data_IF_411311689960
#
_entry.id   IF_411311689960
#
_cell.length_a   1.000
_cell.length_b   1.000
_cell.length_c   1.000
_cell.angle_alpha   90.00
_cell.angle_beta   90.00
_cell.angle_gamma   90.00
#
_symmetry.space_group_name_H-M   'P 1'
#
loop_
_entity.id
_entity.type
_entity.pdbx_description
1 polymer ?
#
# COMPACT_ATOMS: atom_id res chain seq x y z
N UNK A 1 41.06 36.44 -36.27
CA UNK A 1 39.05 35.84 -35.97
C UNK A 1 39.17 34.80 -34.89
N UNK A 2 40.69 34.00 -35.36
CA UNK A 2 40.07 32.55 -34.53
C UNK A 2 40.58 32.61 -32.74
N UNK A 3 41.25 33.98 -32.41
CA UNK A 3 41.19 33.74 -31.18
C UNK A 3 39.69 34.32 -30.28
N UNK A 4 39.06 35.35 -30.42
CA UNK A 4 37.74 35.59 -30.90
C UNK A 4 36.84 34.40 -30.39
N UNK A 5 36.75 33.68 -31.31
CA UNK A 5 35.73 32.44 -31.37
C UNK A 5 36.12 31.61 -30.58
N UNK A 6 37.39 31.41 -29.92
CA UNK A 6 37.47 30.26 -28.99
C UNK A 6 37.10 30.68 -27.62
N UNK A 7 37.07 32.17 -27.40
CA UNK A 7 36.69 32.58 -25.94
C UNK A 7 34.74 32.81 -25.97
N UNK A 8 34.36 32.63 -27.26
CA UNK A 8 32.49 32.57 -26.94
C UNK A 8 32.58 31.33 -26.56
N UNK A 9 33.16 30.51 -27.13
CA UNK A 9 32.57 28.52 -26.64
C UNK A 9 33.42 28.62 -25.74
N UNK A 10 34.14 28.98 -25.07
CA UNK A 10 34.20 28.52 -23.61
C UNK A 10 33.00 29.17 -22.86
N UNK A 11 32.75 30.46 -22.71
CA UNK A 11 32.19 31.15 -22.17
C UNK A 11 30.74 30.41 -22.54
N UNK A 12 30.11 29.77 -23.47
CA UNK A 12 29.54 28.82 -23.41
C UNK A 12 29.11 27.48 -22.64
N UNK A 13 30.07 26.87 -22.60
CA UNK A 13 30.34 25.90 -21.99
C UNK A 13 30.57 26.06 -20.63
N UNK A 14 31.00 27.19 -20.26
CA UNK A 14 30.61 27.68 -18.86
C UNK A 14 29.72 27.61 -18.46
N UNK A 15 28.49 28.35 -19.01
CA UNK A 15 27.24 28.63 -18.86
C UNK A 15 26.23 27.35 -18.51
N UNK A 16 26.62 26.41 -19.33
CA UNK A 16 26.14 24.87 -19.72
C UNK A 16 26.26 23.89 -18.43
N UNK A 17 27.31 24.27 -17.39
CA UNK A 17 27.24 23.90 -16.25
C UNK A 17 26.80 24.16 -15.14
N UNK A 18 26.21 25.55 -14.98
CA UNK A 18 25.20 26.05 -13.63
C UNK A 18 23.78 25.11 -13.69
N UNK A 19 23.02 24.25 -14.30
CA UNK A 19 21.78 23.72 -14.28
C UNK A 19 21.54 22.66 -13.81
N UNK A 20 22.55 22.63 -12.21
CA UNK A 20 21.60 21.36 -11.43
C UNK A 20 20.82 21.42 -10.30
N UNK A 21 19.47 21.51 -10.92
CA UNK A 21 18.49 21.83 -9.61
C UNK A 21 18.29 20.78 -9.02
N UNK A 22 18.10 20.72 -7.96
CA UNK A 22 17.91 19.63 -7.02
C UNK A 22 16.47 19.27 -6.83
N UNK A 23 15.85 18.56 -7.29
CA UNK A 23 14.36 18.10 -7.07
C UNK A 23 13.95 18.63 -5.50
N UNK A 24 12.63 19.45 -5.41
CA UNK A 24 12.67 19.82 -3.75
C UNK A 24 11.57 18.62 -3.34
N UNK A 25 10.90 17.76 -3.86
CA UNK A 25 10.03 17.18 -3.64
C UNK A 25 10.51 15.92 -3.00
N UNK A 26 11.29 15.17 -2.33
CA UNK A 26 11.81 13.77 -2.67
C UNK A 26 11.76 13.80 -0.50
N UNK A 27 11.76 14.70 -0.15
CA UNK A 27 11.76 14.57 1.35
C UNK A 27 10.47 14.61 2.27
N UNK A 28 9.96 13.80 2.89
CA UNK A 28 8.75 13.73 3.36
C UNK A 28 8.54 14.38 4.14
N UNK A 29 7.18 15.00 4.92
CA UNK A 29 6.72 15.81 5.78
C UNK A 29 7.30 16.68 5.88
N UNK A 30 7.54 17.91 4.91
CA UNK A 30 8.64 19.23 5.25
C UNK A 30 7.98 20.11 5.84
N UNK A 31 6.28 20.22 6.07
CA UNK A 31 6.12 21.14 7.21
C UNK A 31 6.49 21.24 8.47
N UNK A 32 6.52 19.26 8.84
CA UNK A 32 6.98 19.31 10.07
C UNK A 32 7.81 20.05 10.94
N UNK A 33 8.04 20.62 11.54
CA UNK A 33 9.05 21.17 12.92
C UNK A 33 9.12 20.58 14.52
N UNK A 34 9.84 20.81 14.64
CA UNK A 34 10.06 20.44 16.22
C UNK A 34 9.22 21.16 17.45
N UNK A 35 8.52 20.21 17.49
CA UNK A 35 6.97 20.67 18.84
C UNK A 35 5.92 20.60 17.78
N UNK A 36 5.33 20.61 16.33
CA UNK A 36 4.37 20.92 15.56
C UNK A 36 3.46 19.39 16.51
N UNK A 37 2.15 19.95 16.55
CA UNK A 37 1.36 19.27 17.13
C UNK A 37 0.31 18.61 16.05
N UNK A 38 0.48 17.57 15.17
CA UNK A 38 -0.79 17.22 14.73
C UNK A 38 -1.70 16.30 15.21
N UNK A 39 -2.68 16.95 14.12
CA UNK A 39 -4.26 15.82 15.20
C UNK A 39 -4.46 15.08 13.81
N UNK A 40 -4.42 13.72 14.01
CA UNK A 40 -5.14 12.66 12.76
C UNK A 40 -6.51 12.85 12.75
N UNK A 41 -6.98 12.54 11.19
CA UNK A 41 -8.49 12.22 11.23
C UNK A 41 -8.81 10.80 12.18
N UNK A 42 -10.05 10.74 12.50
CA UNK A 42 -10.97 10.06 13.30
C UNK A 42 -10.61 8.62 12.93
N UNK A 43 -10.03 7.49 14.17
CA UNK A 43 -9.65 6.70 13.62
C UNK A 43 -11.37 5.75 13.39
N UNK A 44 -11.12 4.78 12.18
CA UNK A 44 -12.17 3.96 11.67
C UNK A 44 -12.07 3.06 12.00
N UNK A 45 -12.71 2.17 13.00
CA UNK A 45 -12.33 0.58 13.32
C UNK A 45 -13.03 0.06 12.22
N UNK A 46 -12.20 -0.78 11.68
CA UNK A 46 -12.65 -1.87 10.89
C UNK A 46 -13.68 -2.48 10.77
N UNK A 47 -14.81 -2.58 9.99
CA UNK A 47 -15.93 -2.79 10.26
C UNK A 47 -16.06 -4.50 9.59
N UNK A 48 -16.77 -5.56 9.90
CA UNK A 48 -16.84 -6.75 9.41
C UNK A 48 -18.00 -6.93 8.10
N UNK A 49 -17.36 -7.17 6.99
CA UNK A 49 -18.26 -7.13 5.89
C UNK A 49 -18.14 -8.76 5.05
N UNK A 50 -19.48 -8.73 3.87
CA UNK A 50 -19.50 -9.65 3.81
C UNK A 50 -18.36 -10.62 2.92
N UNK A 51 -18.24 -11.73 2.91
CA UNK A 51 -17.16 -12.25 2.27
C UNK A 51 -15.61 -12.09 3.34
N UNK A 52 -15.90 -11.60 4.08
CA UNK A 52 -14.61 -11.15 4.75
C UNK A 52 -14.59 -12.82 5.55
N UNK A 53 -13.66 -13.39 5.77
CA UNK A 53 -12.95 -14.53 6.72
C UNK A 53 -12.12 -14.11 7.91
N UNK A 54 -12.76 -14.75 9.31
CA UNK A 54 -12.61 -14.21 10.30
C UNK A 54 -12.14 -15.61 11.07
N UNK A 55 -11.41 -15.64 11.80
CA UNK A 55 -10.96 -16.73 12.73
C UNK A 55 -11.46 -16.16 14.20
N UNK A 56 -12.31 -17.06 14.68
CA UNK A 56 -13.00 -16.54 15.25
C UNK A 56 -12.43 -18.18 16.88
N UNK A 57 -11.89 -17.83 18.14
CA UNK A 57 -11.19 -18.82 18.64
C UNK A 57 -11.77 -18.01 20.00
N UNK A 58 -12.73 -19.43 20.91
CA UNK A 58 -12.93 -19.27 22.13
C UNK A 58 -11.94 -20.36 23.10
N UNK A 59 -11.78 -19.97 24.29
CA UNK A 59 -11.29 -19.98 25.20
C UNK A 59 -12.19 -20.06 26.22
N UNK A 60 -12.06 -21.47 27.07
CA UNK A 60 -12.84 -21.61 28.07
C UNK A 60 -11.84 -22.50 29.40
N UNK A 61 -11.97 -22.15 30.83
CA UNK A 61 -11.64 -23.33 32.03
C UNK A 61 -11.25 -24.69 31.46
N UNK A 62 -12.38 -25.05 31.19
CA UNK A 62 -12.76 -26.64 30.28
C UNK A 62 -12.64 -26.65 28.89
N UNK A 63 -10.79 -27.69 28.94
CA UNK A 63 -10.44 -27.43 27.41
C UNK A 63 -11.67 -28.21 26.30
N UNK A 64 -12.51 -29.43 26.90
CA UNK A 64 -13.19 -29.95 26.23
C UNK A 64 -14.55 -29.15 25.62
N UNK A 65 -15.02 -27.86 26.67
CA UNK A 65 -16.03 -27.42 26.01
C UNK A 65 -15.05 -26.16 25.47
N UNK A 66 -13.91 -25.66 24.71
CA UNK A 66 -13.07 -25.09 24.05
C UNK A 66 -13.17 -25.84 22.74
N UNK A 67 -12.86 -26.89 22.96
CA UNK A 67 -13.19 -27.74 21.52
C UNK A 67 -14.31 -28.40 20.77
N UNK A 68 -15.50 -27.96 21.17
CA UNK A 68 -16.86 -28.04 20.66
C UNK A 68 -17.16 -26.73 20.43
N UNK A 69 -16.57 -25.19 20.28
CA UNK A 69 -17.03 -24.49 19.86
C UNK A 69 -15.83 -23.88 18.76
N UNK A 70 -14.33 -24.48 18.81
CA UNK A 70 -13.86 -24.07 18.13
C UNK A 70 -13.65 -24.97 16.81
N UNK A 71 -13.65 -24.83 15.41
CA UNK A 71 -13.91 -25.68 14.26
C UNK A 71 -12.58 -26.18 14.18
N UNK A 72 -12.37 -27.59 14.51
CA UNK A 72 -10.99 -28.06 13.79
C UNK A 72 -11.40 -28.75 12.27
N UNK A 73 -10.36 -28.40 11.52
CA UNK A 73 -10.53 -28.32 9.83
C UNK A 73 -11.03 -29.59 9.64
N UNK A 74 -10.90 -30.76 10.47
CA UNK A 74 -10.93 -32.15 10.54
C UNK A 74 -12.38 -32.75 9.87
N UNK A 75 -13.15 -31.37 9.57
CA UNK A 75 -14.69 -32.18 8.85
C UNK A 75 -15.06 -31.36 7.39
N UNK A 76 -14.41 -30.73 7.02
CA UNK A 76 -14.54 -30.02 5.56
C UNK A 76 -14.34 -31.04 4.55
N UNK A 77 -14.88 -31.59 3.78
CA UNK A 77 -14.49 -32.56 2.68
C UNK A 77 -13.37 -32.43 1.79
N UNK A 78 -12.38 -33.21 1.73
CA UNK A 78 -11.39 -33.19 0.48
C UNK A 78 -12.00 -32.47 -1.05
N UNK A 79 -11.91 -31.44 -1.63
CA UNK A 79 -12.14 -31.19 -2.90
C UNK A 79 -11.50 -29.99 -2.63
N UNK A 80 -10.27 -30.72 -3.92
CA UNK A 80 -8.94 -29.90 -4.67
C UNK A 80 -7.95 -29.15 -3.83
N UNK A 81 -6.77 -29.58 -4.02
CA UNK A 81 -5.54 -29.26 -4.50
C UNK A 81 -4.90 -28.10 -3.71
N UNK A 82 -4.15 -28.54 -2.67
CA UNK A 82 -3.56 -26.98 -2.26
C UNK A 82 -2.48 -27.63 -1.59
N UNK A 83 -1.24 -28.25 -2.46
CA UNK A 83 0.05 -28.61 -1.98
C UNK A 83 1.23 -27.68 -1.70
N UNK A 84 0.63 -26.36 -0.79
CA UNK A 84 1.58 -25.51 -0.90
C UNK A 84 1.46 -25.10 0.92
N UNK A 85 1.34 -25.84 2.03
CA UNK A 85 1.09 -25.24 3.18
C UNK A 85 2.11 -26.14 4.35
N UNK A 86 3.39 -25.89 4.31
CA UNK A 86 4.24 -26.32 5.30
C UNK A 86 3.82 -26.11 6.38
N UNK A 87 3.23 -26.72 7.80
CA UNK A 87 3.24 -27.03 8.84
C UNK A 87 3.42 -25.72 10.08
N UNK A 88 1.26 -25.47 9.76
CA UNK A 88 1.10 -24.48 10.43
C UNK A 88 -0.23 -25.16 10.87
N UNK A 89 -0.60 -25.08 12.21
CA UNK A 89 -1.87 -25.83 12.66
C UNK A 89 -3.09 -24.84 11.95
N UNK A 90 -3.66 -25.24 10.64
CA UNK A 90 -4.78 -24.57 10.03
C UNK A 90 -5.92 -24.12 11.25
N UNK A 91 -5.67 -22.86 11.42
CA UNK A 91 -7.11 -22.54 12.07
C UNK A 91 -8.47 -22.32 11.02
N UNK A 92 -9.25 -22.59 11.83
CA UNK A 92 -10.51 -22.88 11.01
C UNK A 92 -11.10 -21.39 10.73
N UNK A 93 -11.03 -20.86 9.87
CA UNK A 93 -12.04 -19.31 9.44
C UNK A 93 -13.72 -19.74 9.08
N UNK A 94 -14.42 -18.66 9.42
CA UNK A 94 -15.61 -18.63 9.20
C UNK A 94 -15.69 -17.42 8.54
N UNK A 95 -16.30 -17.82 7.13
CA UNK A 95 -16.45 -16.66 6.10
C UNK A 95 -18.01 -15.91 6.12
N UNK A 96 -18.05 -14.37 6.36
CA UNK A 96 -19.21 -14.14 6.76
C UNK A 96 -20.00 -14.23 5.01
N UNK A 97 -21.26 -14.43 4.96
CA UNK A 97 -22.56 -14.74 3.77
C UNK A 97 -22.31 -13.41 3.06
N UNK A 98 -23.17 -12.98 2.14
CA UNK A 98 -23.32 -12.47 1.20
C UNK A 98 -24.46 -11.35 2.12
N UNK A 99 -24.93 -12.28 3.21
CA UNK A 99 -26.37 -11.31 4.17
C UNK A 99 -25.74 -11.00 5.37
N UNK A 100 -24.17 -11.38 5.54
CA UNK A 100 -23.97 -10.92 6.89
C UNK A 100 -23.48 -11.81 7.89
N UNK A 101 -24.17 -13.03 7.53
CA UNK A 101 -24.55 -13.71 9.08
C UNK A 101 -23.42 -14.69 8.90
N UNK A 102 -22.93 -15.56 9.76
CA UNK A 102 -21.89 -16.65 10.00
C UNK A 102 -22.64 -17.88 11.16
N UNK A 103 -22.49 -19.08 10.60
CA UNK A 103 -23.00 -20.25 11.33
C UNK A 103 -21.70 -20.64 12.50
N UNK A 104 -22.62 -20.01 13.65
CA UNK A 104 -21.42 -20.52 14.68
C UNK A 104 -21.36 -21.68 15.42
N UNK A 105 -20.74 -23.13 15.77
CA UNK A 105 -20.98 -23.53 16.48
C UNK A 105 -21.98 -23.45 17.94
N UNK A 106 -23.28 -24.62 18.39
CA UNK A 106 -24.05 -24.16 19.17
C UNK A 106 -24.97 -23.27 19.41
N UNK A 107 -24.74 -21.68 18.97
CA UNK A 107 -25.17 -20.45 19.05
C UNK A 107 -26.08 -20.37 17.15
N UNK A 108 -25.86 -21.25 16.31
CA UNK A 108 -26.53 -21.67 15.03
C UNK A 108 -26.03 -19.62 14.36
N UNK A 109 -27.04 -19.51 13.48
CA UNK A 109 -26.53 -18.31 12.65
C UNK A 109 -26.48 -17.18 13.10
N UNK A 110 -25.29 -16.16 13.30
CA UNK A 110 -25.66 -15.08 13.80
C UNK A 110 -25.24 -13.99 12.64
N UNK A 111 -26.14 -13.14 12.87
CA UNK A 111 -26.06 -11.65 11.85
C UNK A 111 -24.41 -10.94 12.68
N UNK A 112 -23.66 -10.13 11.83
CA UNK A 112 -22.29 -10.20 12.55
C UNK A 112 -21.86 -8.77 11.47
N UNK A 113 -22.12 -8.39 10.51
CA UNK A 113 -22.30 -7.37 9.29
C UNK A 113 -22.27 -6.17 9.92
N UNK A 114 -21.18 -5.26 9.77
CA UNK A 114 -21.56 -3.83 10.47
C UNK A 114 -20.89 -3.72 12.03
N UNK A 115 -20.40 -4.93 12.17
CA UNK A 115 -19.30 -5.17 13.66
C UNK A 115 -18.15 -4.57 13.61
N UNK A 116 -17.38 -4.11 14.80
CA UNK A 116 -16.03 -4.56 14.80
C UNK A 116 -15.48 -5.86 15.66
N UNK A 117 -14.11 -6.57 15.61
CA UNK A 117 -13.95 -7.31 16.20
C UNK A 117 -14.27 -7.06 17.23
N UNK A 118 -13.60 -6.25 18.23
CA UNK A 118 -14.13 -6.04 19.69
C UNK A 118 -15.54 -6.42 19.67
N UNK A 119 -16.92 -5.74 19.04
CA UNK A 119 -17.88 -5.79 19.44
C UNK A 119 -18.62 -7.59 19.12
N UNK A 120 -17.96 -7.85 18.02
CA UNK A 120 -18.56 -9.32 17.56
C UNK A 120 -17.85 -10.12 19.20
N UNK A 121 -16.27 -10.19 19.23
CA UNK A 121 -15.89 -10.88 20.53
C UNK A 121 -16.87 -10.58 22.04
N UNK A 122 -17.53 -9.38 22.23
CA UNK A 122 -18.15 -9.40 23.21
C UNK A 122 -19.63 -10.01 22.54
N UNK A 123 -20.17 -9.78 21.80
CA UNK A 123 -21.20 -10.07 21.27
C UNK A 123 -21.60 -12.15 21.24
N UNK A 124 -20.67 -12.71 20.96
CA UNK A 124 -20.50 -14.30 21.07
C UNK A 124 -20.21 -14.39 22.76
N UNK A 125 -19.34 -13.73 23.42
CA UNK A 125 -19.19 -14.12 24.79
C UNK A 125 -20.52 -13.88 25.41
N UNK A 126 -21.34 -12.98 25.54
CA UNK A 126 -22.66 -12.33 26.36
C UNK A 126 -23.52 -13.50 26.03
N UNK A 127 -23.78 -13.58 24.36
CA UNK A 127 -24.60 -15.09 23.88
C UNK A 127 -24.16 -16.70 24.60
N UNK A 128 -23.10 -16.84 25.00
CA UNK A 128 -22.55 -17.85 25.63
C UNK A 128 -22.77 -18.02 27.31
N UNK A 129 -22.98 -16.85 27.79
CA UNK A 129 -23.39 -16.76 29.16
C UNK A 129 -24.92 -16.79 29.44
N UNK A 130 -25.32 -15.86 28.50
CA UNK A 130 -26.75 -15.97 28.42
C UNK A 130 -27.61 -17.24 28.27
N UNK A 131 -27.39 -18.15 27.52
CA UNK A 131 -27.50 -19.47 26.84
C UNK A 131 -27.21 -20.49 28.23
N UNK A 132 -26.15 -20.13 29.05
CA UNK A 132 -25.84 -20.87 29.95
C UNK A 132 -24.56 -21.82 30.08
N UNK A 133 -24.42 -21.95 28.65
CA UNK A 133 -23.22 -22.82 28.07
C UNK A 133 -21.87 -22.76 28.55
N UNK A 134 -21.29 -21.10 28.88
CA UNK A 134 -19.95 -21.62 29.60
C UNK A 134 -20.23 -20.20 30.51
N UNK A 135 -19.31 -20.52 31.48
CA UNK A 135 -19.21 -18.97 32.75
C UNK A 135 -18.76 -17.91 32.56
N UNK A 136 -17.57 -18.12 31.81
CA UNK A 136 -16.32 -16.96 31.40
C UNK A 136 -15.77 -17.74 30.29
N UNK A 137 -16.09 -17.15 29.15
CA UNK A 137 -15.57 -17.40 27.76
C UNK A 137 -14.88 -16.33 27.44
N UNK A 138 -13.46 -16.46 26.94
CA UNK A 138 -12.90 -15.49 26.56
C UNK A 138 -12.77 -15.97 25.18
N UNK A 139 -13.40 -14.94 24.08
CA UNK A 139 -13.49 -14.75 22.70
C UNK A 139 -12.66 -13.74 21.86
N UNK A 140 -11.58 -14.42 20.87
CA UNK A 140 -10.72 -13.47 20.17
C UNK A 140 -10.97 -13.58 19.00
N UNK A 141 -11.26 -12.62 18.31
CA UNK A 141 -11.85 -12.42 16.86
C UNK A 141 -10.48 -11.82 16.16
N UNK A 142 -10.08 -12.48 15.03
CA UNK A 142 -9.22 -11.62 13.51
C UNK A 142 -9.60 -12.12 12.68
N UNK A 143 -9.43 -11.04 11.78
CA UNK A 143 -9.71 -11.27 10.06
C UNK A 143 -8.44 -12.11 9.36
N UNK A 144 -8.96 -12.51 8.86
CA UNK A 144 -7.89 -14.40 8.40
C UNK A 144 -7.16 -13.06 6.88
N UNK A 145 -8.10 -12.47 5.99
CA UNK A 145 -7.99 -12.07 4.87
C UNK A 145 -8.05 -10.49 4.54
N UNK A 146 -7.94 -10.06 5.79
CA UNK A 146 -7.88 -8.72 5.41
C UNK A 146 -6.36 -8.02 4.90
N UNK A 147 -6.35 -7.73 3.70
CA UNK A 147 -5.56 -6.51 3.09
C UNK A 147 -5.35 -5.60 2.55
N UNK A 148 -4.36 -4.70 2.43
CA UNK A 148 -4.30 -3.82 0.59
C UNK A 148 -3.21 -3.63 -0.24
N UNK A 149 -3.47 -3.38 -1.27
CA UNK A 149 -2.64 -3.77 -2.21
C UNK A 149 -1.74 -2.69 -2.58
N UNK A 150 -0.60 -2.48 -2.88
CA UNK A 150 0.56 -1.49 -3.17
C UNK A 150 1.31 -1.79 -4.45
N UNK A 151 0.81 -0.71 -4.93
CA UNK A 151 1.38 -0.70 -6.44
C UNK A 151 2.25 0.17 -6.88
N UNK A 152 3.20 0.37 -8.04
CA UNK A 152 3.40 1.18 -8.19
C UNK A 152 5.02 1.22 -8.39
N UNK A 153 5.78 2.41 -8.36
CA UNK A 153 6.78 3.23 -7.34
C UNK A 153 6.96 2.64 -6.35
N UNK A 154 7.19 1.49 -5.43
CA UNK A 154 7.72 1.21 -4.50
C UNK A 154 8.63 0.05 -4.45
N UNK A 155 9.54 0.03 -3.73
CA UNK A 155 10.51 -1.06 -3.69
C UNK A 155 10.28 -2.61 -3.70
N UNK A 156 9.10 -2.50 -3.01
CA UNK A 156 7.96 -3.85 -3.16
C UNK A 156 6.72 -4.39 -3.09
N UNK A 157 6.49 -3.89 -4.76
CA UNK A 157 4.83 -4.01 -4.66
C UNK A 157 4.08 -5.13 -4.57
N UNK A 158 2.77 -5.48 -4.19
CA UNK A 158 2.29 -6.68 -3.34
C UNK A 158 1.31 -6.02 -2.63
N UNK A 159 0.34 -7.76 -1.90
CA UNK A 159 -0.38 -7.55 -1.46
C UNK A 159 0.01 -7.89 -0.41
N UNK A 160 -0.61 -6.73 0.97
CA UNK A 160 0.22 -6.95 2.24
C UNK A 160 -1.39 -7.49 3.44
N UNK A 161 -1.04 -8.43 3.59
CA UNK A 161 -1.83 -8.10 4.89
C UNK A 161 -1.85 -7.62 6.29
N UNK A 162 -2.86 -7.09 6.89
CA UNK A 162 -2.42 -6.16 8.40
C UNK A 162 -2.89 -6.92 9.41
N UNK A 163 -2.33 -6.97 10.84
CA UNK A 163 -2.69 -7.69 11.96
C UNK A 163 -3.25 -6.77 12.99
N UNK A 164 -3.19 -5.56 12.73
CA UNK A 164 -3.63 -4.15 13.53
C UNK A 164 -5.04 -3.99 13.55
N UNK A 165 -5.08 -3.24 14.23
CA UNK A 165 -6.58 -2.36 14.15
C UNK A 165 -7.02 -1.24 13.19
N UNK A 166 -5.41 -0.63 13.08
CA UNK A 166 -5.40 0.36 12.27
C UNK A 166 -4.06 0.09 11.84
N UNK A 167 -3.94 0.54 10.44
CA UNK A 167 -2.72 0.84 9.94
C UNK A 167 -3.11 1.93 9.00
N UNK A 168 -2.15 2.92 9.15
CA UNK A 168 -1.63 3.84 8.25
C UNK A 168 -1.31 3.79 6.99
N UNK A 169 -1.20 4.95 5.94
CA UNK A 169 -0.92 4.54 4.57
C UNK A 169 1.02 4.86 4.75
N UNK A 170 1.70 5.37 5.64
CA UNK A 170 2.73 5.42 5.88
C UNK A 170 3.03 4.19 6.75
N UNK A 171 2.62 3.34 7.29
CA UNK A 171 2.62 2.11 7.71
C UNK A 171 2.79 1.20 6.77
N UNK A 172 1.71 1.24 5.89
CA UNK A 172 1.88 0.03 4.45
C UNK A 172 2.79 0.71 3.36
N UNK A 173 3.33 1.97 3.24
CA UNK A 173 4.53 2.48 2.23
C UNK A 173 5.69 1.99 3.03
N UNK A 174 6.15 2.04 4.10
CA UNK A 174 6.84 1.28 4.83
C UNK A 174 7.22 -0.18 4.86
N UNK A 175 5.97 -1.17 4.85
CA UNK A 175 6.33 -2.39 4.58
C UNK A 175 6.38 -2.87 3.48
N UNK A 176 6.00 -1.85 2.14
CA UNK A 176 6.38 -2.38 0.85
C UNK A 176 8.05 -1.06 0.11
N UNK A 177 9.04 -1.25 1.89
CA UNK A 177 9.71 -1.33 1.62
C UNK A 177 10.30 0.39 1.20
N UNK A 178 8.87 1.41 1.10
CA UNK A 178 9.41 2.87 0.72
C UNK A 178 9.07 3.03 -0.56
N UNK A 179 8.85 4.38 -0.98
CA UNK A 179 8.60 4.74 -2.61
C UNK A 179 10.36 4.65 -3.33
N UNK A 180 10.21 4.05 -4.11
CA UNK A 180 11.48 4.10 -5.53
C UNK A 180 11.77 5.86 -5.22
N UNK A 181 13.38 5.92 -6.05
CA UNK A 181 13.35 7.74 -5.99
C UNK A 181 12.53 8.23 -7.56
N UNK A 182 11.76 7.23 -7.82
CA UNK A 182 11.20 7.79 -9.19
C UNK A 182 9.76 7.87 -9.07
N UNK A 183 9.33 7.16 -7.56
CA UNK A 183 8.20 7.29 -6.66
C UNK A 183 7.33 8.37 -7.12
N UNK A 184 6.09 9.48 -7.35
CA UNK A 184 5.79 10.92 -6.82
C UNK A 184 5.47 10.48 -5.48
N UNK A 185 5.76 11.33 -4.18
CA UNK A 185 5.65 11.30 -2.90
C UNK A 185 4.03 12.42 -3.00
N UNK A 186 3.98 13.23 -3.54
CA UNK A 186 3.30 14.48 -3.98
C UNK A 186 1.79 14.18 -4.62
N UNK A 187 1.59 12.83 -4.67
CA UNK A 187 0.51 12.18 -5.79
C UNK A 187 0.45 10.94 -5.66
N UNK A 188 0.26 10.31 -4.65
CA UNK A 188 -0.16 8.97 -4.39
C UNK A 188 -1.90 9.28 -4.08
N UNK A 189 -2.09 7.95 -5.22
CA UNK A 189 -3.91 7.41 -5.74
C UNK A 189 -3.85 6.05 -4.61
N UNK A 190 -5.26 6.46 -3.76
CA UNK A 190 -5.20 5.41 -2.65
C UNK A 190 -7.04 5.27 -3.07
N UNK A 191 -7.44 4.30 -3.47
CA UNK A 191 -9.10 3.79 -4.27
C UNK A 191 -9.19 2.52 -2.90
N UNK A 192 -10.61 3.14 -3.02
CA UNK A 192 -11.55 2.98 -1.90
C UNK A 192 -12.61 2.60 -2.32
N UNK A 193 -13.04 0.83 -1.79
CA UNK A 193 -14.88 0.68 -2.26
C UNK A 193 -15.83 1.66 -0.86
N UNK A 194 -16.70 2.19 -1.05
CA UNK A 194 -17.76 2.29 -0.54
C UNK A 194 -18.72 1.01 -0.11
N UNK A 195 -19.55 1.35 0.92
CA UNK A 195 -20.59 0.85 0.68
C UNK A 195 -21.15 0.08 -0.61
N UNK A 196 -21.93 0.62 -1.35
CA UNK A 196 -22.33 0.15 -2.56
C UNK A 196 -21.72 -0.45 -3.62
N UNK A 197 -20.64 -0.54 -3.27
CA UNK A 197 -19.67 -1.02 -4.28
C UNK A 197 -18.73 -0.45 -5.51
N UNK A 198 -18.98 1.14 -5.25
CA UNK A 198 -18.70 1.90 -5.69
C UNK A 198 -17.02 2.16 -5.85
N UNK A 199 -15.94 2.49 -6.61
CA UNK A 199 -14.84 2.67 -6.36
C UNK A 199 -14.44 4.11 -6.01
N UNK A 200 -14.03 4.80 -5.22
CA UNK A 200 -13.40 6.39 -4.99
C UNK A 200 -12.24 5.96 -4.98
N UNK A 201 -11.26 7.03 -6.07
CA UNK A 201 -10.19 7.34 -5.56
C UNK A 201 -9.89 8.58 -4.90
N UNK A 202 -8.87 8.82 -3.67
CA UNK A 202 -8.30 9.79 -3.22
C UNK A 202 -6.71 10.30 -3.27
N UNK A 203 -6.82 11.41 -3.74
CA UNK A 203 -5.37 11.76 -3.99
C UNK A 203 -4.37 12.10 -2.70
N UNK A 204 -3.33 11.82 -2.28
CA UNK A 204 -2.36 12.52 -1.15
C UNK A 204 -1.60 12.86 -1.65
N UNK A 205 -0.70 13.85 -0.46
CA UNK A 205 0.44 14.32 -0.91
C UNK A 205 1.11 13.79 0.79
N UNK A 206 2.25 13.08 0.80
CA UNK A 206 3.55 12.61 1.63
C UNK A 206 4.20 13.60 1.74
N UNK A 207 4.14 14.84 1.04
CA UNK A 207 5.43 15.85 1.91
C UNK A 207 4.92 16.81 2.61
N UNK A 208 3.72 16.58 2.37
CA UNK A 208 2.52 17.35 3.75
C UNK A 208 1.93 16.39 4.75
N UNK A 209 2.43 16.32 6.09
CA UNK A 209 2.10 15.76 7.03
C UNK A 209 0.38 16.01 7.52
N UNK A 210 0.14 17.16 7.47
CA UNK A 210 -1.10 17.86 7.85
C UNK A 210 -2.12 17.83 6.88
N UNK A 211 -1.97 18.05 5.71
CA UNK A 211 -2.72 17.48 4.55
C UNK A 211 -3.30 16.09 5.30
N UNK A 212 -1.83 15.00 4.93
CA UNK A 212 -1.91 13.73 5.09
C UNK A 212 -2.60 13.34 6.27
N UNK A 213 -2.71 13.62 7.57
CA UNK A 213 -3.36 13.55 8.48
C UNK A 213 -4.70 13.77 8.44
N UNK A 214 -5.38 14.66 8.36
CA UNK A 214 -6.69 14.76 7.93
C UNK A 214 -7.10 14.48 6.43
N UNK A 215 -7.05 13.52 6.12
CA UNK A 215 -6.94 13.14 4.87
C UNK A 215 -7.78 11.50 5.44
N UNK A 216 -9.47 11.32 4.55
CA UNK A 216 -10.63 10.23 5.00
C UNK A 216 -9.45 8.99 4.70
N UNK A 217 -8.40 8.87 3.74
CA UNK A 217 -7.64 7.56 3.55
C UNK A 217 -6.90 7.58 4.40
N UNK A 218 -5.91 8.36 5.57
CA UNK A 218 -4.82 8.63 6.25
C UNK A 218 -5.32 6.94 6.82
N UNK A 219 -6.06 6.72 7.82
CA UNK A 219 -6.45 5.01 8.10
C UNK A 219 -6.70 4.41 6.63
N UNK A 220 -5.89 3.24 6.90
CA UNK A 220 -6.51 2.42 5.72
C UNK A 220 -7.69 1.45 6.02
N UNK A 221 -8.20 1.33 4.94
CA UNK A 221 -9.53 -0.20 4.85
C UNK A 221 -9.16 -1.23 4.21
N UNK A 222 -9.97 -2.46 4.56
CA UNK A 222 -9.27 -3.45 4.29
C UNK A 222 -9.82 -3.38 2.30
N UNK A 223 -9.18 -3.86 1.54
CA UNK A 223 -9.05 -3.90 0.52
C UNK A 223 -8.99 -2.67 -0.30
N UNK A 224 -8.02 -1.40 0.36
CA UNK A 224 -7.55 -0.38 -0.36
C UNK A 224 -6.58 -0.64 -1.40
N UNK A 225 -6.57 -0.30 -2.54
CA UNK A 225 -5.42 -0.07 -3.75
C UNK A 225 -4.70 1.05 -3.73
N UNK A 226 -3.24 1.19 -2.94
CA UNK A 226 -2.53 2.23 -2.94
C UNK A 226 -1.89 1.80 -4.34
N UNK A 227 -1.53 3.26 -5.12
CA UNK A 227 -1.01 3.20 -6.28
C UNK A 227 0.26 4.53 -6.11
N UNK A 228 1.19 4.05 -6.26
CA UNK A 228 2.11 5.47 -6.41
C UNK A 228 2.65 5.89 -8.09
N UNK A 229 2.22 6.56 -8.65
CA UNK A 229 2.76 7.12 -9.83
C UNK A 229 4.18 7.62 -10.03
N UNK A 230 4.45 6.93 -11.52
CA UNK A 230 6.26 7.61 -11.83
C UNK A 230 6.38 8.55 -11.87
N UNK A 231 7.15 9.55 -11.40
CA UNK A 231 7.45 10.92 -11.75
C UNK A 231 8.17 10.83 -13.19
N UNK A 232 8.13 12.44 -13.46
CA UNK A 232 8.09 12.64 -14.99
C UNK A 232 9.54 12.25 -15.32
N UNK A 233 10.60 12.11 -15.24
CA UNK A 233 11.32 11.48 -15.26
C UNK A 233 11.67 10.09 -15.52
N UNK A 234 11.07 8.80 -15.02
CA UNK A 234 11.07 8.28 -15.43
C UNK A 234 9.74 7.40 -16.37
N UNK A 235 8.81 8.15 -16.26
CA UNK A 235 7.61 8.36 -17.59
C UNK A 235 8.69 8.62 -18.99
N UNK A 236 9.49 9.85 -18.78
CA UNK A 236 9.97 9.72 -19.92
C UNK A 236 11.64 9.05 -20.48
N UNK A 237 11.54 8.27 -19.34
CA UNK A 237 12.79 6.60 -19.50
C UNK A 237 12.20 5.72 -20.17
N UNK A 238 10.63 5.60 -20.05
CA UNK A 238 9.73 4.36 -20.95
C UNK A 238 9.46 4.87 -22.21
N UNK A 239 9.56 5.97 -22.49
CA UNK A 239 9.45 6.18 -24.05
C UNK A 239 10.60 6.72 -24.79
N UNK A 240 11.40 6.72 -24.38
CA UNK A 240 12.99 6.46 -25.49
C UNK A 240 13.84 5.59 -25.15
N UNK A 241 14.13 4.71 -26.37
CA UNK A 241 15.16 3.96 -26.21
C UNK A 241 16.53 4.19 -26.01
N UNK A 242 16.57 4.66 -24.61
CA UNK A 242 17.72 5.32 -24.26
C UNK A 242 18.72 6.57 -24.69
N UNK A 243 17.80 7.38 -25.48
CA UNK A 243 18.37 8.47 -26.68
C UNK A 243 17.03 9.38 -26.10
N UNK A 244 17.50 10.40 -25.50
CA UNK A 244 16.37 11.23 -25.00
C UNK A 244 17.15 12.59 -25.50
N UNK A 245 16.72 13.84 -26.13
CA UNK A 245 17.20 15.20 -26.17
C UNK A 245 17.15 15.68 -24.78
N UNK A 246 16.90 15.00 -24.11
CA UNK A 246 17.00 15.91 -22.88
C UNK A 246 17.82 15.02 -21.62
N UNK A 247 18.78 13.99 -22.65
CA UNK A 247 20.09 13.52 -21.92
C UNK A 247 21.33 13.83 -22.26
N UNK A 248 22.50 13.98 -21.20
CA UNK A 248 23.13 14.85 -21.77
C UNK A 248 24.38 13.64 -23.17
N UNK A 249 24.05 12.36 -23.45
CA UNK A 249 24.95 11.53 -23.91
C UNK A 249 24.14 11.90 -25.19
N UNK A 250 22.96 12.48 -25.57
CA UNK A 250 22.69 13.28 -26.54
C UNK A 250 23.43 14.04 -27.18
N UNK A 251 23.36 15.02 -26.27
CA UNK A 251 24.42 16.27 -26.63
C UNK A 251 25.47 16.03 -26.84
N UNK A 252 26.42 15.18 -26.00
CA UNK A 252 27.39 14.40 -26.68
C UNK A 252 27.64 13.76 -28.10
N UNK A 253 26.41 13.56 -28.38
CA UNK A 253 26.80 12.79 -29.58
C UNK A 253 26.33 13.23 -30.81
N UNK A 254 25.69 14.42 -30.54
CA UNK A 254 25.34 15.76 -31.81
C UNK A 254 26.62 16.27 -31.53
N UNK A 255 27.30 16.92 -30.99
CA UNK A 255 28.71 17.35 -31.22
C UNK A 255 29.33 16.63 -31.77
N UNK A 256 29.56 15.33 -31.43
CA UNK A 256 30.87 13.93 -31.80
C UNK A 256 30.29 14.41 -32.88
N UNK A 257 29.11 14.06 -33.50
CA UNK A 257 29.11 13.97 -35.52
C UNK A 257 28.97 15.34 -35.94
N UNK A 258 28.43 16.69 -35.63
CA UNK A 258 29.17 17.66 -35.92
C UNK A 258 30.24 18.00 -36.09
N UNK A 259 31.41 17.46 -35.63
CA UNK A 259 32.97 17.77 -35.63
C UNK A 259 33.55 16.51 -36.65
N UNK A 260 32.71 15.08 -36.14
CA UNK A 260 33.23 14.03 -37.20
C UNK A 260 32.53 15.24 -38.89
N UNK A 261 31.52 15.41 -39.17
CA UNK A 261 31.03 16.19 -40.61
C UNK A 261 32.34 17.64 -40.71
N UNK A 262 32.02 18.15 -39.96
CA UNK A 262 33.32 19.59 -39.90
C UNK A 262 34.96 18.97 -40.28
N UNK A 263 35.63 17.83 -39.64
CA UNK A 263 36.96 17.34 -40.57
C UNK A 263 36.82 17.22 -41.77
N UNK A 264 35.54 16.30 -41.82
CA UNK A 264 35.44 15.45 -43.28
C UNK A 264 35.29 16.81 -44.05
N UNK A 265 34.66 17.60 -43.92
CA UNK A 265 35.05 18.78 -44.95
C UNK A 265 35.77 19.51 -45.33
N UNK A 266 36.77 20.17 -44.00
CA UNK A 266 37.93 20.48 -44.36
C UNK A 266 39.20 19.35 -45.17
N UNK A 267 38.89 18.33 -44.83
CA UNK A 267 39.43 16.95 -45.66
C UNK A 267 39.32 16.91 -47.12
N UNK A 268 37.90 17.10 -47.55
CA UNK A 268 37.24 17.31 -48.96
C UNK A 268 37.95 18.51 -49.65
N UNK A 269 37.72 19.65 -48.55
CA UNK A 269 38.29 20.88 -49.59
C UNK A 269 39.84 20.96 -49.73
N UNK A 270 40.36 20.80 -48.96
CA UNK A 270 42.26 20.45 -49.16
C UNK A 270 42.60 19.55 -50.74
#
# INVERSE_FOLDING_TARGET
MLKTSFGWIMAILSLSLLSCSTPKNIDYFQDVHTGTIIKTANINDIKIKPEDKLSIVVSTQDPALSSLFNLTNSQMAPTAISSYAQGGNEASYYTVSPFGDINFPVLGQLHIVGMTRSQLASFIERNLISQELVQQPIVTVEFVNTGISVLGEVNSPGLYSFNKDHMTIIDAIAVAGDLTMRGKRENILVMRKNAEGVQQGYRIDLTNMQELANSPVYYLQQDDIIYVEPNLRAKRETTTLGVSPYTPAFWVSCLSMATTIATLAITLSR
#
